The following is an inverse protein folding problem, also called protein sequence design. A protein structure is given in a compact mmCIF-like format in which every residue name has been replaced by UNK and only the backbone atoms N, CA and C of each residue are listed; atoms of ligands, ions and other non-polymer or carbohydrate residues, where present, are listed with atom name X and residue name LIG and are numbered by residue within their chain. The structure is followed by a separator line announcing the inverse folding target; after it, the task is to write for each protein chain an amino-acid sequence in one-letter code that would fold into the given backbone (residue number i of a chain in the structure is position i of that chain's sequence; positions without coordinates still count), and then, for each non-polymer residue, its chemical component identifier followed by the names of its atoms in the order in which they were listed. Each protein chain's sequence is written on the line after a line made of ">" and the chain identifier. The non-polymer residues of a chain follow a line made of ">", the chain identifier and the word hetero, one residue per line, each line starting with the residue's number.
data_IF_178793814680
#
_entry.id   IF_178793814680
#
_cell.length_a   1.000
_cell.length_b   1.000
_cell.length_c   1.000
_cell.angle_alpha   90.00
_cell.angle_beta   90.00
_cell.angle_gamma   90.00
#
_symmetry.space_group_name_H-M   'P 1'
#
loop_
_entity.id
_entity.type
_entity.pdbx_description
1 polymer ?
#
# COMPACT_ATOMS: atom_id res chain seq x y z
N UNK A 1 24.26 -26.65 -50.98
CA UNK A 1 23.04 -25.08 -51.12
C UNK A 1 22.46 -25.40 -49.57
N UNK A 2 22.64 -26.84 -48.67
CA UNK A 2 21.81 -26.62 -47.25
C UNK A 2 23.18 -26.60 -46.47
N UNK A 3 24.19 -26.33 -46.62
CA UNK A 3 24.75 -25.76 -45.71
C UNK A 3 25.13 -24.37 -45.12
N UNK A 4 25.07 -23.42 -46.79
CA UNK A 4 24.71 -22.11 -45.88
C UNK A 4 23.50 -22.16 -45.87
N UNK A 5 22.42 -22.33 -46.36
CA UNK A 5 20.37 -21.94 -45.70
C UNK A 5 20.57 -22.52 -44.35
N UNK A 6 21.24 -23.65 -43.67
CA UNK A 6 21.44 -23.66 -41.99
C UNK A 6 22.22 -22.70 -41.84
N UNK A 7 23.37 -22.42 -42.31
CA UNK A 7 23.94 -21.37 -41.66
C UNK A 7 23.26 -19.85 -41.68
N UNK A 8 22.75 -19.01 -42.29
CA UNK A 8 21.84 -18.31 -42.18
C UNK A 8 20.58 -18.59 -41.37
N UNK A 9 20.03 -19.54 -41.05
CA UNK A 9 19.09 -19.81 -39.98
C UNK A 9 19.31 -19.59 -38.71
N UNK A 10 20.53 -20.11 -38.28
CA UNK A 10 21.46 -20.15 -37.07
C UNK A 10 21.58 -19.01 -36.23
N UNK A 11 22.15 -17.92 -37.63
CA UNK A 11 22.44 -16.38 -37.40
C UNK A 11 21.28 -15.89 -37.32
N UNK A 12 19.99 -16.05 -38.25
CA UNK A 12 19.06 -15.35 -37.25
C UNK A 12 18.51 -15.60 -36.32
N UNK A 13 18.62 -16.61 -35.63
CA UNK A 13 18.02 -17.41 -34.37
C UNK A 13 18.62 -16.66 -33.25
N UNK A 14 20.67 -16.92 -33.64
CA UNK A 14 21.22 -16.06 -32.48
C UNK A 14 20.48 -14.41 -32.52
N UNK A 15 20.64 -13.69 -33.67
CA UNK A 15 20.01 -12.44 -33.64
C UNK A 15 18.67 -12.29 -32.85
N UNK A 16 17.67 -12.82 -33.08
CA UNK A 16 16.51 -13.01 -32.26
C UNK A 16 16.59 -13.27 -30.85
N UNK A 17 17.63 -13.80 -30.41
CA UNK A 17 17.51 -14.17 -28.97
C UNK A 17 18.37 -13.03 -28.66
N UNK A 18 19.37 -12.28 -29.48
CA UNK A 18 19.64 -11.34 -28.60
C UNK A 18 19.08 -10.07 -28.82
N UNK A 19 18.25 -9.96 -29.41
CA UNK A 19 17.64 -9.01 -29.76
C UNK A 19 15.85 -9.51 -28.68
N UNK A 20 16.06 -10.47 -27.95
CA UNK A 20 14.78 -10.85 -27.12
C UNK A 20 15.85 -10.57 -25.72
N UNK A 21 16.92 -10.74 -25.53
CA UNK A 21 17.83 -10.53 -23.97
C UNK A 21 17.73 -9.19 -23.98
N UNK A 22 18.15 -8.47 -25.42
CA UNK A 22 17.65 -6.50 -24.88
C UNK A 22 16.87 -6.18 -24.37
N UNK A 23 16.24 -6.53 -25.39
CA UNK A 23 14.42 -6.30 -25.06
C UNK A 23 14.21 -5.76 -23.55
N UNK A 24 14.68 -8.04 -23.28
CA UNK A 24 14.32 -8.49 -21.79
C UNK A 24 15.03 -7.33 -20.63
N UNK A 25 16.53 -7.02 -20.84
CA UNK A 25 17.10 -6.22 -19.86
C UNK A 25 17.13 -5.00 -20.16
N UNK A 26 16.04 -4.18 -21.32
CA UNK A 26 15.72 -2.70 -21.52
C UNK A 26 14.32 -1.87 -21.25
N UNK A 27 13.65 -2.80 -21.56
CA UNK A 27 12.36 -3.13 -21.36
C UNK A 27 11.65 -3.30 -20.52
N UNK A 28 11.98 -3.67 -19.71
CA UNK A 28 11.90 -4.11 -17.68
C UNK A 28 12.78 -3.25 -16.90
N UNK A 29 12.67 -2.46 -16.31
CA UNK A 29 13.35 -1.24 -15.75
C UNK A 29 13.38 -2.19 -13.86
N UNK A 30 14.41 -3.29 -13.77
CA UNK A 30 15.00 -3.78 -13.09
C UNK A 30 15.31 -2.59 -11.56
N UNK A 31 14.64 -1.67 -10.96
CA UNK A 31 14.97 -1.23 -10.04
C UNK A 31 15.86 -2.01 -9.03
N UNK A 32 16.65 -1.93 -8.69
CA UNK A 32 18.11 -2.14 -7.46
C UNK A 32 17.01 -2.02 -6.35
N UNK A 33 16.76 -2.84 -5.66
CA UNK A 33 15.69 -2.74 -4.40
C UNK A 33 16.97 -2.47 -3.44
N UNK A 34 16.94 -1.40 -2.77
CA UNK A 34 18.41 -0.70 -1.91
C UNK A 34 18.07 -1.61 -0.51
N UNK A 35 18.32 -3.08 -0.32
CA UNK A 35 18.19 -3.41 1.53
C UNK A 35 18.21 -2.67 2.51
N UNK A 36 17.28 -2.44 2.99
CA UNK A 36 17.30 -1.76 4.48
C UNK A 36 16.69 -0.82 5.01
N UNK A 37 16.06 -0.34 6.01
CA UNK A 37 15.08 0.70 6.19
C UNK A 37 16.14 2.40 6.41
N UNK A 38 15.20 3.02 6.26
CA UNK A 38 15.83 4.44 6.59
C UNK A 38 16.16 4.60 7.36
N UNK A 39 17.25 4.69 8.37
CA UNK A 39 17.85 4.86 9.54
C UNK A 39 17.44 5.93 10.60
N UNK A 40 18.21 6.51 11.35
CA UNK A 40 18.39 8.12 12.18
C UNK A 40 18.79 8.99 10.87
N UNK A 41 19.36 9.05 9.78
CA UNK A 41 19.86 9.85 8.95
C UNK A 41 19.02 10.17 8.46
N UNK A 42 17.52 10.01 8.18
CA UNK A 42 16.79 10.08 7.27
C UNK A 42 15.46 11.25 7.46
N UNK A 43 15.96 11.58 9.17
CA UNK A 43 15.18 12.62 10.00
C UNK A 43 15.94 13.47 9.91
N UNK A 44 17.35 13.78 9.88
CA UNK A 44 18.25 14.71 9.41
C UNK A 44 17.74 15.58 8.44
N UNK A 45 18.35 16.52 8.27
CA UNK A 45 18.23 17.81 6.68
C UNK A 45 19.51 18.11 6.87
N UNK A 46 18.81 17.48 5.40
CA UNK A 46 20.32 17.05 4.51
C UNK A 46 21.51 18.65 4.81
N UNK A 47 22.77 18.04 4.53
CA UNK A 47 23.52 18.59 5.16
C UNK A 47 25.23 18.64 4.32
N UNK A 48 25.36 20.09 3.67
CA UNK A 48 26.44 19.42 2.62
C UNK A 48 28.06 19.45 3.70
N UNK A 49 27.74 19.07 4.69
CA UNK A 49 29.38 18.85 5.36
C UNK A 49 29.52 17.53 4.72
N UNK A 50 30.72 16.84 5.07
CA UNK A 50 31.29 15.51 4.42
C UNK A 50 31.11 14.63 5.72
N UNK A 51 29.78 13.75 4.92
CA UNK A 51 29.64 12.81 6.11
C UNK A 51 31.09 11.63 6.04
N UNK A 52 31.31 11.60 6.48
CA UNK A 52 32.45 10.49 8.00
C UNK A 52 31.88 9.27 7.45
N UNK A 53 31.60 8.51 6.59
CA UNK A 53 31.20 7.13 5.96
C UNK A 53 31.54 6.21 6.48
N UNK A 54 31.33 5.83 7.74
CA UNK A 54 32.19 5.13 8.94
C UNK A 54 31.20 5.10 10.29
N UNK A 55 30.91 5.67 10.57
CA UNK A 55 29.70 4.73 11.67
C UNK A 55 28.54 4.66 11.59
N UNK A 56 28.21 2.98 11.25
CA UNK A 56 26.85 2.61 11.69
C UNK A 56 26.68 3.00 13.41
N UNK A 57 25.89 4.15 13.07
CA UNK A 57 25.28 4.55 14.34
C UNK A 57 24.59 3.06 14.85
N UNK A 58 24.63 2.63 15.46
CA UNK A 58 23.90 2.08 16.78
C UNK A 58 22.25 2.50 16.95
N UNK A 59 21.29 1.54 16.37
CA UNK A 59 20.02 1.80 16.39
C UNK A 59 20.00 2.34 17.63
N UNK A 60 19.11 3.47 17.59
CA UNK A 60 18.71 4.26 18.55
C UNK A 60 18.11 3.73 18.92
N UNK A 61 17.27 3.25 20.77
CA UNK A 61 16.01 2.84 21.00
C UNK A 61 14.07 3.49 20.57
N UNK A 62 13.39 3.08 20.89
CA UNK A 62 12.15 3.53 19.99
C UNK A 62 11.89 4.92 20.82
N UNK A 63 12.16 5.18 22.06
CA UNK A 63 11.42 6.67 22.87
C UNK A 63 12.58 8.02 21.92
N UNK A 64 14.03 7.54 22.20
CA UNK A 64 15.09 8.27 21.35
C UNK A 64 14.49 8.43 20.04
N UNK A 65 14.13 7.65 18.85
CA UNK A 65 13.57 8.25 17.95
C UNK A 65 12.50 9.08 17.49
N UNK A 66 11.51 8.50 18.67
CA UNK A 66 10.69 9.42 18.66
C UNK A 66 10.85 10.86 19.09
N UNK A 67 11.50 11.00 20.34
CA UNK A 67 11.70 12.62 20.75
C UNK A 67 12.76 13.02 19.24
N UNK A 68 13.54 12.67 18.40
CA UNK A 68 14.15 12.86 17.60
C UNK A 68 13.47 13.36 16.37
N UNK A 69 12.06 12.49 15.88
CA UNK A 69 11.14 12.90 15.02
C UNK A 69 10.31 13.78 14.85
N UNK A 70 10.43 14.31 16.71
CA UNK A 70 9.54 15.04 17.35
C UNK A 70 10.02 16.56 16.78
N UNK A 71 11.43 16.55 17.12
CA UNK A 71 11.87 17.80 17.37
C UNK A 71 12.73 18.36 15.86
N UNK A 72 12.90 17.21 14.81
CA UNK A 72 13.20 17.69 13.79
C UNK A 72 11.99 18.13 12.68
N UNK A 73 11.18 17.37 13.03
CA UNK A 73 10.13 17.73 12.13
C UNK A 73 9.48 18.91 12.47
N UNK A 74 9.76 19.55 13.42
CA UNK A 74 9.29 20.83 14.28
C UNK A 74 8.00 20.81 14.14
N UNK A 75 6.84 19.82 14.17
CA UNK A 75 6.01 20.01 14.18
C UNK A 75 5.01 19.64 15.19
N UNK A 76 4.46 20.12 15.96
CA UNK A 76 3.38 19.58 17.53
C UNK A 76 2.90 19.13 17.12
N UNK A 77 2.30 17.65 17.44
CA UNK A 77 1.46 16.63 17.27
C UNK A 77 0.09 17.34 17.64
N UNK A 78 -0.63 17.20 16.71
CA UNK A 78 -2.33 18.07 16.78
C UNK A 78 -2.51 17.21 16.80
N UNK A 79 -2.88 15.33 16.87
CA UNK A 79 -3.58 14.10 16.96
C UNK A 79 -2.73 13.25 17.84
N UNK A 80 -3.39 12.65 18.74
CA UNK A 80 -2.75 11.40 19.51
C UNK A 80 -3.05 10.25 18.88
N UNK A 81 -3.81 9.94 17.83
CA UNK A 81 -4.10 8.94 17.37
C UNK A 81 -4.78 9.48 15.48
N UNK A 82 -3.95 8.25 14.58
CA UNK A 82 -4.14 8.28 13.42
C UNK A 82 -4.78 7.24 12.49
N UNK A 83 -5.98 7.14 12.24
CA UNK A 83 -6.84 6.16 11.37
C UNK A 83 -6.78 6.28 10.29
N UNK A 84 -5.55 5.35 9.42
CA UNK A 84 -5.63 4.94 7.87
C UNK A 84 -7.04 3.84 7.66
N UNK A 85 -8.03 4.48 6.39
CA UNK A 85 -8.84 3.49 6.46
C UNK A 85 -9.28 3.69 4.93
N UNK A 86 -8.78 2.32 4.39
CA UNK A 86 -8.99 2.25 2.80
C UNK A 86 -10.15 1.67 2.56
N UNK A 87 -10.83 1.94 1.10
CA UNK A 87 -12.21 2.05 1.08
C UNK A 87 -12.29 1.30 -0.30
N UNK A 88 -12.26 -0.05 -0.65
CA UNK A 88 -12.40 -0.45 -1.65
C UNK A 88 -13.21 -0.44 -2.65
N UNK A 89 -12.80 0.09 -4.13
CA UNK A 89 -14.16 0.00 -4.91
C UNK A 89 -14.73 1.95 -4.52
N UNK A 90 -14.70 2.43 -4.09
CA UNK A 90 -14.92 3.82 -3.65
C UNK A 90 -14.29 4.83 -4.57
N UNK A 91 -14.71 5.38 -6.16
CA UNK A 91 -14.00 6.59 -7.05
C UNK A 91 -14.59 7.67 -6.10
N UNK A 92 -13.28 8.39 -6.33
CA UNK A 92 -13.32 9.94 -5.74
C UNK A 92 -14.32 10.73 -6.28
N UNK A 93 -14.80 10.24 -7.56
CA UNK A 93 -15.75 10.71 -8.07
C UNK A 93 -16.90 10.87 -7.54
N UNK A 94 -17.58 10.23 -6.56
CA UNK A 94 -18.39 9.51 -5.54
C UNK A 94 -18.45 10.52 -4.20
N UNK A 95 -17.47 11.17 -3.85
CA UNK A 95 -17.43 11.96 -2.84
C UNK A 95 -16.95 13.85 -3.27
N UNK A 96 -16.47 13.57 -4.42
CA UNK A 96 -15.83 15.03 -4.65
C UNK A 96 -16.27 15.23 -5.77
N UNK A 97 -17.28 14.68 -6.68
CA UNK A 97 -17.64 14.74 -8.02
C UNK A 97 -16.23 14.47 -9.16
N UNK A 98 -16.81 15.04 -10.49
CA UNK A 98 -15.90 14.61 -11.57
C UNK A 98 -15.47 16.42 -11.83
N UNK A 99 -14.27 16.50 -12.15
CA UNK A 99 -13.58 17.56 -12.53
C UNK A 99 -14.38 19.02 -11.34
N UNK A 100 -14.58 19.89 -11.97
CA UNK A 100 -15.26 21.19 -11.37
C UNK A 100 -16.58 21.18 -11.05
N UNK A 101 -17.02 19.93 -11.50
CA UNK A 101 -18.37 19.40 -11.07
C UNK A 101 -18.70 18.93 -9.45
N UNK A 102 -19.72 19.60 -8.52
CA UNK A 102 -20.14 18.79 -7.79
C UNK A 102 -20.40 17.69 -7.80
N UNK A 103 -20.91 16.07 -6.96
CA UNK A 103 -21.20 14.98 -7.04
C UNK A 103 -23.27 15.48 -7.51
N UNK A 104 -23.27 14.41 -8.10
CA UNK A 104 -25.10 14.39 -8.16
C UNK A 104 -26.13 14.37 -6.59
N UNK A 105 -27.20 14.94 -6.68
CA UNK A 105 -27.83 15.21 -5.20
C UNK A 105 -27.32 13.93 -4.29
N UNK A 106 -28.22 12.60 -5.08
CA UNK A 106 -28.48 11.35 -5.24
C UNK A 106 -27.39 10.84 -4.24
N UNK A 107 -26.17 11.03 -4.64
CA UNK A 107 -24.76 10.39 -4.03
C UNK A 107 -24.40 11.69 -2.93
N UNK A 108 -24.50 12.69 -2.84
CA UNK A 108 -24.43 13.22 -1.83
C UNK A 108 -25.17 13.39 -0.71
N UNK A 109 -26.33 12.94 -0.98
CA UNK A 109 -27.67 12.19 0.50
C UNK A 109 -27.60 10.90 1.19
N UNK A 110 -26.61 10.28 -0.19
CA UNK A 110 -25.87 8.67 0.71
C UNK A 110 -24.95 8.91 1.26
N UNK A 111 -23.75 10.17 0.98
CA UNK A 111 -22.77 10.28 2.21
C UNK A 111 -23.02 11.54 3.12
N UNK A 112 -24.12 11.69 4.22
CA UNK A 112 -24.13 13.35 4.24
C UNK A 112 -23.15 13.72 5.59
N UNK A 113 -22.82 12.51 5.94
CA UNK A 113 -21.33 12.71 7.09
C UNK A 113 -20.10 13.34 6.11
N UNK A 114 -19.70 12.74 5.26
CA UNK A 114 -18.81 13.01 4.86
C UNK A 114 -18.59 14.67 4.53
N UNK A 115 -20.18 14.65 3.64
CA UNK A 115 -20.60 15.89 2.39
C UNK A 115 -20.21 17.22 3.88
N UNK A 116 -20.83 17.03 4.53
CA UNK A 116 -20.60 17.85 6.01
C UNK A 116 -19.78 18.30 6.57
N UNK A 117 -18.65 16.99 6.25
CA UNK A 117 -17.08 17.79 6.87
C UNK A 117 -16.52 18.07 5.90
N UNK A 118 -16.37 18.43 4.41
CA UNK A 118 -16.11 18.86 3.76
C UNK A 118 -16.91 20.52 3.31
N UNK A 119 -18.41 20.58 3.68
CA UNK A 119 -18.63 21.22 3.70
C UNK A 119 -18.53 22.56 5.00
N UNK A 120 -17.81 22.22 6.11
CA UNK A 120 -17.98 23.03 7.71
C UNK A 120 -16.09 23.12 7.41
N UNK A 121 -15.26 22.78 6.16
CA UNK A 121 -13.76 22.92 6.36
C UNK A 121 -13.09 22.15 7.28
N UNK A 122 -13.91 21.00 7.52
CA UNK A 122 -12.88 20.07 8.78
C UNK A 122 -12.31 18.86 8.19
N UNK A 123 -12.79 18.47 6.85
CA UNK A 123 -11.73 17.52 5.90
C UNK A 123 -11.11 18.13 4.79
N UNK A 124 -10.09 17.87 4.28
CA UNK A 124 -9.63 18.14 2.42
C UNK A 124 -9.64 16.83 1.58
N UNK A 125 -10.20 17.59 0.63
CA UNK A 125 -10.39 16.06 -0.25
C UNK A 125 -9.37 16.14 -1.53
N UNK A 126 -9.18 15.03 -1.84
CA UNK A 126 -8.17 15.27 -3.42
C UNK A 126 -8.93 14.26 -4.40
N UNK A 127 -8.22 14.48 -5.27
CA UNK A 127 -8.25 12.61 -6.25
C UNK A 127 -7.23 11.91 -6.38
N UNK A 128 -6.87 11.24 -5.60
CA UNK A 128 -5.71 10.08 -5.74
C UNK A 128 -5.47 9.96 -7.08
N UNK A 129 -4.62 9.88 -7.83
CA UNK A 129 -4.88 9.40 -9.60
C UNK A 129 -3.62 7.80 -9.19
N UNK A 130 -4.44 6.68 -9.17
CA UNK A 130 -3.42 5.15 -9.48
C UNK A 130 -3.23 5.13 -11.01
N UNK A 131 -2.03 4.60 -10.99
CA UNK A 131 -1.54 3.99 -11.89
C UNK A 131 -2.16 2.36 -12.42
N UNK A 132 -2.26 2.34 -13.30
CA UNK A 132 -2.69 0.85 -13.42
C UNK A 132 -1.07 -0.05 -13.14
N UNK A 133 -1.28 -1.03 -12.54
CA UNK A 133 -2.33 -2.16 -12.12
C UNK A 133 -3.19 -2.06 -11.01
N UNK A 134 -4.98 -2.32 -11.70
CA UNK A 134 -5.66 -2.95 -10.59
C UNK A 134 -5.61 -3.78 -9.51
N UNK A 135 -4.62 -4.79 -9.02
CA UNK A 135 -4.48 -5.33 -8.32
C UNK A 135 -4.37 -4.78 -6.81
N UNK A 136 -5.05 -5.49 -6.08
CA UNK A 136 -4.89 -4.56 -4.58
C UNK A 136 -3.64 -5.13 -4.08
N UNK A 137 -2.96 -5.98 -3.75
CA UNK A 137 -1.59 -5.55 -3.08
C UNK A 137 -0.33 -5.23 -3.80
N UNK A 138 -0.04 -4.72 -5.16
CA UNK A 138 0.97 -3.64 -5.63
C UNK A 138 0.34 -2.48 -5.15
N UNK A 139 -1.13 -1.94 -5.02
CA UNK A 139 -1.51 -0.97 -4.47
C UNK A 139 -1.35 -0.33 -3.42
N UNK A 140 -1.51 -1.63 -2.41
CA UNK A 140 -0.90 -1.32 -1.05
C UNK A 140 0.27 -1.40 -0.81
N UNK A 141 1.14 -1.89 -1.34
CA UNK A 141 2.83 -1.89 -1.04
C UNK A 141 3.19 -0.11 -1.43
N UNK A 142 3.11 0.39 -2.47
CA UNK A 142 2.74 1.90 -3.43
C UNK A 142 2.26 2.80 -2.65
N UNK A 143 1.16 2.43 -1.37
CA UNK A 143 0.85 3.36 -0.74
C UNK A 143 1.46 3.62 0.65
N UNK A 144 1.83 2.19 1.32
CA UNK A 144 2.94 2.37 2.05
C UNK A 144 4.30 2.37 1.99
N UNK A 145 4.77 2.18 0.80
CA UNK A 145 6.49 2.38 0.27
C UNK A 145 6.68 3.87 -0.38
N UNK A 146 5.52 4.46 -1.15
CA UNK A 146 5.20 5.40 -1.67
C UNK A 146 6.33 5.27 -3.14
N UNK A 147 6.98 4.11 -3.63
CA UNK A 147 7.23 3.62 -4.57
C UNK A 147 6.48 3.32 -5.88
N UNK A 148 6.40 4.02 -7.04
CA UNK A 148 5.64 2.95 -7.97
C UNK A 148 5.99 1.91 -8.22
N UNK A 149 4.88 1.11 -8.24
CA UNK A 149 4.90 -0.23 -8.49
C UNK A 149 4.95 -0.40 -10.19
N UNK A 150 6.23 -1.63 -10.30
CA UNK A 150 6.36 -1.60 -11.92
C UNK A 150 5.66 -3.54 -12.24
N UNK A 151 5.45 -3.53 -13.30
CA UNK A 151 5.20 -4.84 -13.92
C UNK A 151 5.74 -5.69 -13.08
N UNK A 152 7.05 -5.50 -13.18
CA UNK A 152 7.65 -6.92 -12.27
C UNK A 152 7.28 -6.75 -10.80
N UNK A 153 7.03 -6.34 -10.04
CA UNK A 153 6.41 -5.95 -8.85
C UNK A 153 4.93 -6.88 -8.94
N UNK A 154 4.11 -7.23 -9.83
CA UNK A 154 3.17 -7.63 -10.07
C UNK A 154 3.65 -9.24 -10.11
N UNK A 155 4.81 -9.43 -10.86
CA UNK A 155 5.07 -11.10 -10.98
C UNK A 155 6.08 -11.35 -9.57
N UNK A 156 6.75 -10.49 -9.08
CA UNK A 156 7.21 -11.07 -7.93
C UNK A 156 6.17 -11.43 -7.12
N UNK A 157 4.98 -10.46 -6.38
CA UNK A 157 4.16 -10.66 -5.70
C UNK A 157 3.49 -12.26 -6.19
N UNK A 158 3.54 -12.57 -7.08
CA UNK A 158 2.68 -13.90 -6.92
C UNK A 158 3.51 -15.51 -5.93
N UNK A 159 4.89 -14.66 -5.57
CA UNK A 159 5.83 -15.88 -4.81
C UNK A 159 6.38 -15.43 -3.20
N UNK A 160 5.79 -14.20 -3.06
CA UNK A 160 6.36 -13.72 -1.65
C UNK A 160 5.05 -12.87 -1.11
N UNK A 161 4.75 -14.01 0.15
CA UNK A 161 3.75 -13.46 1.44
C UNK A 161 4.13 -12.36 2.05
N UNK A 162 5.43 -12.16 2.66
CA UNK A 162 5.64 -11.25 3.02
C UNK A 162 6.60 -9.57 2.17
N UNK A 163 5.82 -8.54 2.95
CA UNK A 163 6.78 -7.57 2.35
C UNK A 163 7.74 -6.62 3.12
N UNK A 164 9.28 -6.67 2.65
CA UNK A 164 10.00 -7.05 3.19
C UNK A 164 11.18 -5.26 3.47
N UNK A 165 10.06 -4.26 1.92
CA UNK A 165 10.77 -3.05 1.42
C UNK A 165 10.73 -1.84 2.96
N UNK A 166 11.34 -1.05 2.84
CA UNK A 166 11.35 -0.06 3.41
C UNK A 166 9.97 0.56 3.34
N UNK A 167 9.08 0.67 4.92
CA UNK A 167 7.54 0.86 4.48
C UNK A 167 7.13 2.35 5.54
N UNK A 168 6.18 3.21 5.05
CA UNK A 168 5.54 3.86 6.63
C UNK A 168 5.12 3.24 8.03
N UNK A 169 4.43 1.24 7.81
CA UNK A 169 4.06 0.92 8.71
C UNK A 169 5.20 0.63 9.91
N UNK A 170 6.48 -0.21 9.48
CA UNK A 170 7.72 -0.18 9.41
C UNK A 170 8.60 0.74 10.13
N UNK A 171 8.16 1.96 9.95
CA UNK A 171 8.96 3.34 10.35
C UNK A 171 7.90 3.23 11.47
N UNK A 172 6.90 3.52 11.75
CA UNK A 172 6.07 3.87 12.43
C UNK A 172 6.33 3.06 13.72
N UNK A 173 6.66 1.63 13.89
CA UNK A 173 6.87 0.49 14.54
C UNK A 173 8.01 0.87 15.35
N UNK A 174 9.09 1.18 14.30
CA UNK A 174 10.42 1.44 14.90
C UNK A 174 10.59 2.50 15.94
N UNK A 175 9.48 3.78 15.63
CA UNK A 175 9.38 4.89 16.39
C UNK A 175 8.73 4.75 17.49
N UNK A 176 8.47 3.06 18.05
CA UNK A 176 7.66 2.90 19.02
C UNK A 176 6.09 3.19 19.08
N UNK A 177 5.64 3.28 17.74
CA UNK A 177 3.57 3.32 17.70
C UNK A 177 2.97 1.93 17.62
N UNK A 178 1.86 1.94 18.56
CA UNK A 178 1.12 0.72 18.24
C UNK A 178 0.51 0.45 17.08
N UNK A 179 0.31 -0.53 16.32
CA UNK A 179 -0.20 -0.51 15.02
C UNK A 179 -1.07 -1.39 15.86
N UNK A 180 -2.74 -0.97 14.84
CA UNK A 180 -3.68 -1.61 15.42
C UNK A 180 -4.40 -2.24 13.72
N UNK A 181 -4.59 -3.45 13.43
CA UNK A 181 -5.14 -3.55 12.15
C UNK A 181 -6.44 -4.29 12.35
N UNK A 182 -7.17 -3.86 11.58
CA UNK A 182 -8.88 -4.29 11.25
C UNK A 182 -9.43 -4.36 10.23
N UNK A 183 -9.40 -5.51 9.35
CA UNK A 183 -10.29 -5.59 7.90
C UNK A 183 -9.26 -6.77 7.14
N UNK A 184 -9.27 -6.94 6.05
CA UNK A 184 -8.74 -8.29 5.45
C UNK A 184 -7.47 -8.55 5.77
N UNK A 185 -7.56 -10.10 5.77
CA UNK A 185 -6.19 -10.66 5.98
C UNK A 185 -4.95 -10.61 5.46
N UNK A 186 -5.04 -10.00 3.94
CA UNK A 186 -4.33 -9.60 2.98
C UNK A 186 -3.22 -8.91 3.70
N UNK A 187 -3.10 -8.00 4.22
CA UNK A 187 -2.68 -6.88 5.30
C UNK A 187 -1.69 -7.43 6.51
N UNK A 188 -2.44 -8.86 7.05
CA UNK A 188 -1.76 -9.38 8.03
C UNK A 188 -0.34 -10.32 7.46
N UNK A 189 -0.80 -10.85 6.65
CA UNK A 189 0.49 -11.62 5.51
C UNK A 189 1.03 -10.95 4.84
N UNK A 190 0.87 -9.52 4.79
CA UNK A 190 1.87 -8.57 4.16
C UNK A 190 2.60 -8.09 4.97
N UNK A 191 2.28 -7.86 6.86
CA UNK A 191 3.29 -7.52 7.38
C UNK A 191 2.99 -7.98 8.89
N UNK A 192 3.40 -9.49 8.85
CA UNK A 192 3.09 -10.97 10.02
C UNK A 192 3.21 -9.82 11.31
N UNK A 193 4.44 -9.14 12.03
CA UNK A 193 5.16 -8.81 12.77
C UNK A 193 4.77 -7.53 13.11
N UNK A 194 4.10 -6.38 12.69
CA UNK A 194 3.98 -4.96 12.38
C UNK A 194 2.62 -4.68 13.28
N UNK A 195 1.71 -5.46 13.99
CA UNK A 195 0.67 -5.08 14.61
C UNK A 195 0.70 -5.99 15.78
N UNK A 196 0.29 -4.64 16.54
CA UNK A 196 0.02 -5.06 18.51
C UNK A 196 -1.59 -5.89 18.78
N UNK A 197 -2.58 -5.63 18.08
CA UNK A 197 -3.76 -6.15 17.62
C UNK A 197 -4.39 -6.27 16.60
N UNK A 198 -4.97 -7.48 16.11
CA UNK A 198 -5.21 -8.06 14.38
C UNK A 198 -6.30 -8.38 14.60
N UNK A 199 -7.64 -8.28 13.86
CA UNK A 199 -8.91 -8.66 13.78
C UNK A 199 -8.84 -8.70 12.31
N UNK A 200 -9.11 -9.96 11.74
CA UNK A 200 -8.68 -10.78 10.19
C UNK A 200 -10.36 -10.90 10.00
N UNK A 201 -10.52 -10.07 8.82
CA UNK A 201 -11.52 -10.94 8.76
C UNK A 201 -11.75 -11.72 7.17
N UNK A 202 -12.07 -13.10 7.20
CA UNK A 202 -11.48 -14.07 5.87
C UNK A 202 -12.59 -13.31 5.03
N UNK A 203 -12.48 -12.78 4.00
CA UNK A 203 -13.28 -11.99 3.16
C UNK A 203 -13.86 -13.20 2.43
N UNK A 204 -14.96 -13.99 2.36
CA UNK A 204 -15.72 -14.83 1.93
C UNK A 204 -16.13 -15.60 2.15
N UNK A 205 -17.02 -16.22 2.80
CA UNK A 205 -17.73 -16.95 3.01
C UNK A 205 -19.24 -16.95 2.19
N UNK A 206 -19.31 -17.28 1.09
CA UNK A 206 -20.06 -18.08 0.42
C UNK A 206 -20.32 -19.43 0.31
N UNK A 207 -20.69 -19.96 1.53
CA UNK A 207 -21.72 -21.20 1.27
C UNK A 207 -22.87 -21.05 0.60
N UNK A 208 -23.38 -21.28 -1.08
CA UNK A 208 -23.77 -21.76 -1.16
C UNK A 208 -24.72 -23.16 -1.30
N UNK A 209 -24.80 -23.55 0.01
CA UNK A 209 -25.43 -24.96 -0.05
C UNK A 209 -26.72 -24.65 -0.51
N UNK A 210 -27.54 -24.96 -1.46
CA UNK A 210 -28.89 -25.49 -1.81
C UNK A 210 -28.60 -26.39 -1.80
N UNK A 211 -28.87 -27.25 -0.48
CA UNK A 211 -29.74 -28.92 -0.98
C UNK A 211 -29.83 -29.17 0.19
N UNK A 212 -31.01 -29.99 1.24
CA UNK A 212 -30.64 -30.42 1.99
C UNK A 212 -31.51 -29.26 2.93
N UNK A 213 -33.41 -29.49 3.83
CA UNK A 213 -33.71 -29.35 5.05
C UNK A 213 -32.89 -29.70 6.27
N UNK A 214 -32.45 -28.47 7.20
CA UNK A 214 -32.67 -29.23 8.36
C UNK A 214 -33.07 -27.04 9.48
N UNK A 215 -34.16 -27.31 9.85
CA UNK A 215 -34.37 -26.34 10.81
C UNK A 215 -33.65 -25.68 11.53
N UNK A 216 -32.34 -24.40 11.64
CA UNK A 216 -31.87 -23.64 12.80
C UNK A 216 -32.55 -22.37 12.18
N UNK A 217 -32.85 -21.79 13.69
CA UNK A 217 -33.40 -20.78 14.10
C UNK A 217 -32.60 -19.29 13.91
N UNK A 218 -33.17 -19.20 12.22
CA UNK A 218 -32.50 -17.62 11.32
C UNK A 218 -33.19 -16.45 13.04
N UNK A 219 -32.23 -16.08 13.54
CA UNK A 219 -32.44 -14.45 14.10
C UNK A 219 -31.88 -13.94 13.17
N UNK A 220 -32.76 -13.06 12.63
CA UNK A 220 -32.63 -11.69 11.48
C UNK A 220 -31.16 -11.32 11.90
N UNK A 221 -30.25 -11.13 11.36
CA UNK A 221 -29.04 -10.05 11.50
C UNK A 221 -29.68 -8.73 10.38
N UNK A 222 -30.00 -7.57 11.19
CA UNK A 222 -30.02 -6.64 10.52
C UNK A 222 -28.45 -6.04 10.01
N UNK A 223 -28.19 -6.05 8.68
CA UNK A 223 -27.40 -5.77 7.63
C UNK A 223 -26.97 -4.19 7.98
N UNK A 224 -26.39 -3.77 9.66
CA UNK A 224 -25.64 -2.60 10.16
C UNK A 224 -24.24 -2.99 9.36
N UNK A 225 -23.71 -2.18 8.39
CA UNK A 225 -22.78 -1.76 8.41
C UNK A 225 -22.10 -0.78 9.62
N UNK A 226 -21.27 -1.44 11.03
CA UNK A 226 -21.47 -0.75 11.81
C UNK A 226 -20.13 -0.42 11.96
N UNK A 227 -20.11 1.27 11.18
CA UNK A 227 -18.74 1.48 11.79
C UNK A 227 -18.94 2.35 13.59
N UNK A 228 -18.42 1.74 13.88
CA UNK A 228 -17.85 2.02 14.99
C UNK A 228 -16.63 3.31 15.03
N UNK A 229 -17.01 4.68 15.02
CA UNK A 229 -16.25 5.71 15.59
C UNK A 229 -15.89 5.29 16.80
N UNK A 230 -14.34 4.62 17.19
CA UNK A 230 -13.93 5.16 18.80
C UNK A 230 -13.04 6.56 18.87
N UNK A 231 -13.67 8.01 19.00
CA UNK A 231 -12.77 8.74 19.09
C UNK A 231 -13.44 8.50 21.06
#
# INVERSE_FOLDING_TARGET
>A
MGAAVAGWTVAAVLLQVAGLSLFLYGFFPVKPTLRGFSGAESYRVPSCGSVSAGEQEPALPPDQLRSLYRELSGIPPVYDRLVLMVIDGLPAEFVLGRGRKPPSKKMMESMPYTQSLLAGCKAAGYHAKAAPPTVTMPRLKAMVSGAIGGFLDVAFNFNTQAFLEDNLLDQLHMIGLKLVMLGDETWIKLFPTLFTRQDGVSSFYESANITGTTSQKASRPNMGMYFRFCL
#
